data_IF_746133785006
#
_entry.id   IF_746133785006
#
_cell.length_a   1.000
_cell.length_b   1.000
_cell.length_c   1.000
_cell.angle_alpha   90.00
_cell.angle_beta   90.00
_cell.angle_gamma   90.00
#
_symmetry.space_group_name_H-M   'P 1'
#
loop_
_entity.id
_entity.type
_entity.pdbx_description
1 polymer ?
#
# COMPACT_ATOMS: atom_id res chain seq x y z
N UNK A 1 24.80 -24.96 32.41
CA UNK A 1 23.43 -23.80 31.36
C UNK A 1 22.93 -25.06 30.27
N UNK A 2 21.80 -25.05 30.63
CA UNK A 2 20.77 -25.66 30.06
C UNK A 2 20.31 -24.98 28.78
N UNK A 3 20.79 -24.59 27.81
CA UNK A 3 20.28 -24.05 26.56
C UNK A 3 18.52 -24.48 26.41
N UNK A 4 17.59 -23.60 26.95
CA UNK A 4 16.67 -23.98 26.75
C UNK A 4 16.65 -23.53 25.01
N UNK A 5 16.00 -24.57 24.32
CA UNK A 5 15.48 -25.06 23.30
C UNK A 5 14.52 -24.96 22.99
N UNK A 6 14.50 -23.29 22.58
CA UNK A 6 12.69 -22.82 22.27
C UNK A 6 11.88 -23.87 21.37
N UNK A 7 10.85 -24.72 21.97
CA UNK A 7 9.89 -25.29 21.27
C UNK A 7 9.48 -24.55 20.72
N UNK A 8 9.66 -25.26 19.52
CA UNK A 8 8.91 -24.69 18.25
C UNK A 8 7.11 -24.84 18.39
N UNK A 9 6.24 -23.80 18.32
CA UNK A 9 5.20 -24.01 18.72
C UNK A 9 4.51 -24.53 17.06
N UNK A 10 3.28 -24.54 17.30
CA UNK A 10 2.53 -25.59 15.48
C UNK A 10 2.74 -24.32 15.01
N UNK A 11 2.17 -23.21 15.26
CA UNK A 11 2.22 -22.13 14.36
C UNK A 11 3.27 -21.28 13.96
N UNK A 12 4.39 -21.69 14.23
CA UNK A 12 5.73 -21.41 13.99
C UNK A 12 5.80 -22.30 12.99
N UNK A 13 5.89 -23.88 12.59
CA UNK A 13 6.36 -25.04 11.45
C UNK A 13 5.40 -24.12 10.79
N UNK A 14 3.89 -24.10 10.72
CA UNK A 14 3.49 -23.46 9.52
C UNK A 14 3.44 -22.26 9.06
N UNK A 15 4.10 -21.40 9.52
CA UNK A 15 4.55 -20.25 8.98
C UNK A 15 5.69 -20.40 8.46
N UNK A 16 6.86 -21.27 8.78
CA UNK A 16 7.87 -21.60 7.93
C UNK A 16 7.47 -22.49 6.73
N UNK A 17 6.79 -23.24 7.01
CA UNK A 17 5.97 -24.53 5.72
C UNK A 17 5.63 -23.49 4.74
N UNK A 18 4.43 -22.66 5.06
CA UNK A 18 4.03 -21.66 4.01
C UNK A 18 4.66 -20.57 3.60
N UNK A 19 6.01 -20.26 3.94
CA UNK A 19 7.34 -19.39 3.31
C UNK A 19 7.72 -20.11 2.38
N UNK A 20 8.17 -21.68 3.03
CA UNK A 20 9.03 -22.40 1.88
C UNK A 20 8.19 -22.69 0.45
N UNK A 21 6.68 -22.73 0.51
CA UNK A 21 5.67 -23.20 -0.22
C UNK A 21 5.90 -22.21 -1.14
N UNK A 22 5.76 -20.59 -0.62
CA UNK A 22 5.86 -19.25 -1.11
C UNK A 22 7.11 -19.10 -2.36
N UNK A 23 8.18 -19.27 -1.44
CA UNK A 23 9.36 -19.89 -2.32
C UNK A 23 9.34 -20.56 -3.63
N UNK A 24 9.08 -21.80 -3.42
CA UNK A 24 9.35 -22.74 -4.11
C UNK A 24 7.72 -22.36 -5.32
N UNK A 25 7.20 -21.51 -5.08
CA UNK A 25 6.25 -21.31 -6.49
C UNK A 25 6.60 -20.14 -6.94
N UNK A 26 7.76 -19.53 -5.97
CA UNK A 26 8.07 -18.28 -7.24
C UNK A 26 9.52 -18.60 -7.99
N UNK A 27 10.23 -20.18 -8.13
CA UNK A 27 10.74 -20.42 -8.54
C UNK A 27 10.75 -20.60 -10.05
N UNK A 28 9.51 -21.55 -10.44
CA UNK A 28 9.16 -21.34 -11.55
C UNK A 28 9.08 -19.91 -12.44
N UNK A 29 8.71 -19.01 -11.62
CA UNK A 29 8.55 -17.55 -12.39
C UNK A 29 9.72 -17.05 -12.47
N UNK A 30 11.01 -17.35 -11.94
CA UNK A 30 11.91 -16.79 -11.56
C UNK A 30 12.69 -17.50 -13.00
N UNK A 31 12.64 -18.95 -13.20
CA UNK A 31 13.07 -19.49 -14.40
C UNK A 31 12.56 -18.82 -14.88
N UNK A 32 11.46 -18.39 -15.52
CA UNK A 32 10.80 -17.77 -16.73
C UNK A 32 11.12 -16.44 -16.86
N UNK A 33 12.01 -15.98 -16.38
CA UNK A 33 12.69 -14.89 -16.08
C UNK A 33 13.75 -14.87 -17.29
N UNK A 34 14.28 -15.51 -17.52
CA UNK A 34 15.18 -16.36 -18.39
C UNK A 34 14.91 -15.91 -19.75
N UNK A 35 13.84 -16.12 -19.93
CA UNK A 35 13.34 -15.81 -21.78
C UNK A 35 12.55 -15.00 -21.39
N UNK A 36 12.40 -13.71 -20.81
CA UNK A 36 11.78 -12.76 -21.16
C UNK A 36 12.59 -11.43 -21.21
N UNK A 37 11.66 -10.71 -22.48
CA UNK A 37 12.17 -9.43 -23.34
C UNK A 37 11.16 -8.51 -23.68
N UNK A 38 11.83 -7.56 -23.76
CA UNK A 38 11.03 -6.03 -23.95
C UNK A 38 10.25 -6.29 -25.15
N UNK A 39 9.11 -5.92 -24.59
CA UNK A 39 8.11 -5.65 -25.99
C UNK A 39 7.37 -4.72 -25.73
N UNK A 40 6.63 -3.99 -27.05
CA UNK A 40 5.78 -3.02 -27.10
C UNK A 40 6.33 -1.70 -26.78
N UNK A 41 5.18 -1.11 -25.53
CA UNK A 41 5.92 0.11 -24.86
C UNK A 41 7.37 0.32 -24.37
N UNK A 42 7.69 -0.51 -23.98
CA UNK A 42 9.19 -1.20 -23.20
C UNK A 42 10.03 -0.29 -24.27
N UNK A 43 10.34 -0.37 -25.42
CA UNK A 43 10.67 -0.26 -27.10
C UNK A 43 10.82 1.07 -27.07
N UNK A 44 9.81 1.24 -27.32
CA UNK A 44 9.25 2.89 -27.71
C UNK A 44 9.60 3.95 -26.85
N UNK A 45 8.90 3.69 -25.81
CA UNK A 45 9.75 4.59 -24.00
C UNK A 45 11.73 4.70 -24.50
N UNK A 46 11.57 3.49 -24.23
CA UNK A 46 12.90 3.13 -23.90
C UNK A 46 14.24 3.20 -24.85
N UNK A 47 13.65 3.60 -26.00
CA UNK A 47 14.40 4.11 -27.09
C UNK A 47 14.86 5.44 -26.61
N UNK A 48 13.92 6.28 -26.01
CA UNK A 48 14.50 7.79 -25.55
C UNK A 48 15.44 7.68 -24.77
N UNK A 49 16.28 6.71 -23.76
CA UNK A 49 17.20 6.96 -23.61
C UNK A 49 18.82 5.89 -24.20
N UNK A 50 17.87 5.13 -24.31
CA UNK A 50 18.81 4.14 -25.01
C UNK A 50 19.74 5.31 -26.35
N UNK A 51 19.22 5.86 -27.16
CA UNK A 51 19.71 7.03 -28.40
C UNK A 51 21.12 7.98 -27.59
N UNK A 52 20.48 8.70 -26.46
CA UNK A 52 21.30 9.04 -25.75
C UNK A 52 23.02 8.30 -25.20
N UNK A 53 22.65 7.10 -24.96
CA UNK A 53 23.51 5.95 -24.29
C UNK A 53 24.71 5.67 -25.73
N UNK A 54 23.72 5.73 -27.17
CA UNK A 54 24.57 5.37 -28.00
C UNK A 54 25.14 5.97 -28.81
N UNK A 55 24.30 7.76 -28.53
CA UNK A 55 25.30 8.81 -28.84
C UNK A 55 26.74 9.03 -27.62
N UNK A 56 27.00 8.51 -26.46
CA UNK A 56 27.75 9.05 -25.83
C UNK A 56 27.83 10.15 -24.85
N UNK A 57 26.01 10.74 -24.90
CA UNK A 57 25.36 11.71 -24.47
C UNK A 57 25.78 11.88 -22.91
N UNK A 58 26.37 13.04 -22.05
CA UNK A 58 26.33 12.86 -20.57
C UNK A 58 24.69 12.88 -19.99
N UNK A 59 24.92 12.60 -18.49
CA UNK A 59 23.62 13.22 -18.15
C UNK A 59 22.63 14.68 -17.98
N UNK A 60 22.78 15.66 -18.75
CA UNK A 60 22.56 17.08 -19.40
C UNK A 60 21.59 16.36 -20.59
N UNK A 61 22.61 15.68 -21.31
CA UNK A 61 21.45 15.24 -22.72
C UNK A 61 20.63 14.03 -22.24
N UNK A 62 20.95 13.43 -21.28
CA UNK A 62 19.73 12.56 -20.72
C UNK A 62 18.86 13.43 -19.80
N UNK A 63 18.32 14.10 -19.56
CA UNK A 63 17.50 15.10 -18.56
C UNK A 63 16.96 15.42 -19.75
N UNK A 64 17.52 16.44 -20.51
CA UNK A 64 16.99 16.43 -21.85
C UNK A 64 15.87 15.62 -22.77
N UNK A 65 16.48 14.67 -23.15
CA UNK A 65 15.64 13.84 -23.58
C UNK A 65 14.62 13.13 -23.00
N UNK A 66 14.35 12.91 -21.71
CA UNK A 66 13.45 12.08 -20.85
C UNK A 66 12.94 13.51 -21.29
N UNK A 67 12.97 14.46 -20.11
CA UNK A 67 12.12 15.82 -20.06
C UNK A 67 11.54 16.22 -21.44
N UNK A 68 12.26 16.18 -22.74
CA UNK A 68 11.36 16.48 -24.00
C UNK A 68 9.96 15.21 -24.48
N UNK A 69 10.32 14.18 -23.96
CA UNK A 69 9.83 12.59 -24.34
C UNK A 69 8.62 13.55 -23.20
N UNK A 70 8.84 13.54 -22.04
CA UNK A 70 7.19 13.96 -21.17
C UNK A 70 6.99 14.54 -21.53
N UNK A 71 7.44 15.83 -21.91
CA UNK A 71 6.26 16.64 -22.78
C UNK A 71 5.66 16.64 -23.88
N UNK A 72 6.44 15.80 -24.64
CA UNK A 72 5.54 15.45 -25.63
C UNK A 72 3.97 14.64 -25.61
N UNK A 73 4.28 13.45 -25.05
CA UNK A 73 3.66 12.91 -23.90
C UNK A 73 2.34 13.41 -22.97
N UNK A 74 2.95 14.77 -22.37
CA UNK A 74 1.93 15.10 -21.97
C UNK A 74 0.72 15.74 -22.82
N UNK A 75 1.14 15.86 -23.91
CA UNK A 75 0.36 16.66 -25.04
C UNK A 75 -0.63 15.11 -26.09
N UNK A 76 0.37 14.42 -26.32
CA UNK A 76 0.10 13.55 -27.18
C UNK A 76 -0.99 12.29 -26.97
N UNK A 77 -0.49 11.52 -25.30
CA UNK A 77 -0.77 10.29 -24.86
C UNK A 77 -1.26 10.32 -23.34
N UNK A 78 -0.30 10.99 -22.57
CA UNK A 78 -0.70 10.55 -21.01
C UNK A 78 -0.23 11.93 -20.37
N UNK A 79 -0.71 12.12 -19.33
CA UNK A 79 -0.30 12.91 -18.01
C UNK A 79 0.83 12.24 -16.99
N UNK A 80 1.27 11.30 -16.78
CA UNK A 80 1.64 10.00 -15.92
C UNK A 80 3.46 10.22 -15.97
N UNK A 81 3.91 11.61 -15.96
CA UNK A 81 5.20 11.98 -15.85
C UNK A 81 6.06 11.33 -14.79
N UNK A 82 6.37 10.92 -13.59
CA UNK A 82 6.53 10.11 -12.22
C UNK A 82 6.84 8.69 -13.28
N UNK A 83 6.04 8.04 -13.96
CA UNK A 83 6.11 6.57 -14.39
C UNK A 83 6.40 6.68 -15.80
N UNK A 84 6.28 7.82 -16.77
CA UNK A 84 7.15 8.21 -17.42
C UNK A 84 8.72 8.27 -17.63
N UNK A 85 9.14 8.88 -16.82
CA UNK A 85 10.56 8.48 -16.61
C UNK A 85 11.40 7.55 -16.36
N UNK A 86 10.67 6.62 -15.21
CA UNK A 86 11.10 5.25 -15.56
C UNK A 86 10.72 3.98 -16.22
N UNK A 87 9.57 4.36 -17.69
CA UNK A 87 9.70 3.72 -18.85
C UNK A 87 11.21 4.04 -19.51
N UNK A 88 11.61 4.93 -19.61
CA UNK A 88 12.54 5.54 -20.15
C UNK A 88 14.12 4.59 -19.98
N UNK A 89 14.34 4.14 -18.64
CA UNK A 89 14.82 3.58 -18.34
C UNK A 89 14.47 1.80 -18.51
N UNK A 90 13.77 1.29 -19.37
CA UNK A 90 13.62 0.18 -19.29
C UNK A 90 14.50 -0.66 -19.27
N UNK A 91 14.73 -1.95 -18.41
CA UNK A 91 16.54 -2.53 -18.71
C UNK A 91 17.31 -2.83 -19.56
N UNK A 92 15.98 -3.10 -21.16
CA UNK A 92 16.12 -3.85 -22.13
C UNK A 92 17.71 -2.25 -22.57
N UNK A 93 17.92 -1.06 -22.45
CA UNK A 93 18.79 0.06 -22.59
C UNK A 93 19.97 -0.72 -22.69
N UNK A 94 20.38 -1.70 -21.40
CA UNK A 94 21.47 -2.11 -21.08
C UNK A 94 21.84 -3.27 -21.79
N UNK A 95 21.06 -3.90 -22.40
CA UNK A 95 21.16 -4.94 -23.07
C UNK A 95 19.86 -6.00 -22.85
N UNK A 96 19.78 -6.78 -23.99
CA UNK A 96 18.72 -7.52 -24.15
C UNK A 96 18.44 -8.28 -23.18
N UNK A 97 19.47 -9.03 -22.74
CA UNK A 97 19.10 -9.94 -21.49
C UNK A 97 19.43 -9.41 -20.06
N UNK A 98 19.54 -7.96 -20.12
CA UNK A 98 19.63 -7.19 -18.76
C UNK A 98 17.95 -7.21 -18.12
N UNK A 99 17.06 -7.73 -19.45
CA UNK A 99 15.35 -7.48 -19.22
C UNK A 99 15.02 -8.63 -18.20
N UNK A 100 16.26 -9.66 -18.17
CA UNK A 100 15.75 -10.63 -17.34
C UNK A 100 15.10 -10.52 -15.52
N UNK A 101 15.46 -9.25 -15.53
CA UNK A 101 15.64 -8.49 -14.12
C UNK A 101 14.35 -7.98 -13.68
N UNK A 102 13.10 -8.08 -14.67
CA UNK A 102 11.88 -7.75 -15.10
C UNK A 102 11.42 -8.10 -13.91
N UNK A 103 11.11 -9.44 -13.87
CA UNK A 103 10.51 -10.37 -12.69
C UNK A 103 10.66 -9.95 -11.32
N UNK A 104 11.80 -10.18 -11.29
CA UNK A 104 12.29 -9.92 -9.84
C UNK A 104 12.20 -8.45 -9.86
N UNK A 105 12.24 -7.59 -10.02
CA UNK A 105 11.40 -6.35 -9.78
C UNK A 105 9.84 -6.15 -9.73
N UNK A 106 9.33 -7.05 -10.05
CA UNK A 106 7.75 -6.89 -9.99
C UNK A 106 7.86 -7.91 -8.73
N UNK A 107 8.21 -8.89 -8.52
CA UNK A 107 8.21 -9.45 -7.50
C UNK A 107 8.25 -9.04 -6.25
N UNK A 108 9.65 -8.52 -6.16
CA UNK A 108 10.70 -7.77 -4.98
C UNK A 108 9.36 -6.66 -4.53
N UNK A 109 8.70 -5.84 -5.35
CA UNK A 109 7.89 -4.73 -5.12
C UNK A 109 6.52 -5.20 -4.75
N UNK A 110 6.00 -6.00 -5.21
CA UNK A 110 4.83 -6.65 -4.79
C UNK A 110 5.04 -7.05 -3.51
N UNK A 111 5.96 -8.02 -2.68
CA UNK A 111 6.04 -8.87 -1.85
C UNK A 111 6.72 -7.87 -0.86
N UNK A 112 7.48 -6.85 -0.79
CA UNK A 112 7.95 -5.47 -0.40
C UNK A 112 6.93 -4.82 0.31
N UNK A 113 5.72 -4.88 -0.74
CA UNK A 113 4.51 -3.72 -0.03
C UNK A 113 3.64 -4.13 0.79
N UNK A 114 3.27 -5.57 0.12
CA UNK A 114 2.86 -6.46 1.09
C UNK A 114 3.21 -6.37 2.74
N UNK A 115 4.59 -6.96 2.78
CA UNK A 115 4.72 -7.46 3.43
C UNK A 115 5.42 -5.91 4.64
N UNK A 116 5.41 -4.62 4.43
CA UNK A 116 5.54 -3.41 4.92
C UNK A 116 4.20 -3.19 5.58
N UNK A 117 3.30 -3.26 4.58
CA UNK A 117 1.63 -2.66 5.35
C UNK A 117 0.94 -3.96 6.34
N UNK A 118 1.31 -5.19 6.00
CA UNK A 118 0.79 -6.53 7.01
C UNK A 118 1.50 -6.66 8.22
N UNK A 119 2.92 -6.01 8.09
CA UNK A 119 4.10 -6.16 9.58
C UNK A 119 3.46 -4.94 9.87
N UNK A 120 3.19 -3.60 9.53
CA UNK A 120 2.85 -2.18 10.07
C UNK A 120 1.51 -2.62 11.10
N UNK A 121 0.31 -3.16 10.26
CA UNK A 121 -0.79 -3.25 10.92
C UNK A 121 -0.80 -4.48 12.13
N UNK A 122 -0.17 -5.41 11.44
CA UNK A 122 -0.50 -6.93 12.34
C UNK A 122 0.10 -7.01 13.44
N UNK A 123 1.24 -6.73 12.93
CA UNK A 123 2.50 -6.99 14.21
C UNK A 123 2.48 -5.39 14.90
N UNK A 124 2.95 -4.36 14.31
CA UNK A 124 2.45 -2.85 15.39
C UNK A 124 1.88 -2.56 15.86
N UNK A 125 0.34 -2.26 15.30
CA UNK A 125 -0.54 -1.92 15.62
C UNK A 125 -1.48 -3.15 16.55
N UNK A 126 -1.73 -3.80 15.67
CA UNK A 126 -2.33 -4.97 16.58
C UNK A 126 -1.50 -6.00 17.63
N UNK A 127 -0.33 -5.89 17.48
CA UNK A 127 0.95 -6.26 18.50
C UNK A 127 0.75 -7.70 18.25
N UNK A 128 0.46 -8.16 17.09
CA UNK A 128 -0.21 -9.97 16.89
C UNK A 128 1.42 -10.59 16.68
N UNK A 129 1.33 -11.94 16.75
CA UNK A 129 2.14 -12.40 16.80
C UNK A 129 3.58 -12.45 15.63
N UNK A 130 4.77 -12.54 15.87
CA UNK A 130 5.53 -12.48 14.26
C UNK A 130 5.28 -14.21 13.66
N UNK A 131 5.04 -15.56 13.99
CA UNK A 131 4.70 -16.09 13.18
C UNK A 131 3.36 -16.32 12.08
N UNK A 132 2.30 -15.67 13.41
CA UNK A 132 1.09 -15.03 12.35
C UNK A 132 1.67 -14.16 11.44
N UNK A 133 2.08 -13.17 11.23
CA UNK A 133 2.69 -12.03 10.15
C UNK A 133 3.03 -13.16 9.16
N UNK A 134 3.88 -14.13 9.43
CA UNK A 134 4.68 -14.83 8.80
C UNK A 134 3.67 -15.74 8.00
N UNK A 135 3.02 -16.33 8.16
CA UNK A 135 2.09 -16.79 7.66
C UNK A 135 0.89 -16.40 7.08
N UNK A 136 0.15 -15.56 6.85
CA UNK A 136 -0.46 -14.25 6.41
C UNK A 136 0.30 -13.64 5.26
N UNK A 137 1.44 -13.14 5.56
CA UNK A 137 2.57 -13.09 4.64
C UNK A 137 2.73 -13.47 3.16
N UNK A 138 2.77 -14.96 3.62
CA UNK A 138 3.02 -16.26 2.61
C UNK A 138 1.90 -16.34 2.01
N UNK A 139 0.54 -16.34 2.72
CA UNK A 139 -0.87 -16.86 2.27
C UNK A 139 -0.87 -15.68 0.97
N UNK A 140 -0.93 -13.93 1.52
CA UNK A 140 -1.02 -13.44 0.60
C UNK A 140 0.09 -13.32 -0.47
N UNK A 141 1.27 -13.53 -0.52
CA UNK A 141 2.00 -13.61 -1.58
C UNK A 141 2.10 -14.49 -2.45
N UNK A 142 1.59 -15.94 -1.88
CA UNK A 142 1.25 -17.17 -2.73
C UNK A 142 0.03 -16.73 -3.76
N UNK A 143 -1.10 -15.76 -3.35
CA UNK A 143 -2.33 -15.11 -4.04
C UNK A 143 -1.47 -14.53 -4.97
N UNK A 144 -0.97 -13.18 -3.87
CA UNK A 144 -0.76 -12.25 -5.15
C UNK A 144 0.04 -12.37 -6.66
N UNK A 145 0.90 -13.75 -6.36
CA UNK A 145 1.95 -13.92 -7.60
C UNK A 145 1.46 -15.34 -7.98
N UNK A 146 0.78 -15.61 -8.17
CA UNK A 146 -0.19 -16.77 -8.15
C UNK A 146 -1.18 -17.35 -8.94
N UNK A 147 -2.44 -16.27 -8.64
CA UNK A 147 -3.28 -16.05 -9.04
C UNK A 147 -3.49 -14.01 -9.00
N UNK A 148 -2.54 -13.53 -9.92
CA UNK A 148 -2.81 -12.16 -10.14
C UNK A 148 -4.00 -12.42 -11.59
N UNK A 149 -4.51 -11.38 -11.76
CA UNK A 149 -5.50 -11.67 -12.67
C UNK A 149 -4.58 -11.52 -14.49
N UNK A 150 -3.47 -10.38 -14.44
CA UNK A 150 -2.82 -10.66 -15.53
C UNK A 150 -0.98 -10.62 -15.39
N UNK A 151 -0.78 -11.72 -15.23
CA UNK A 151 0.51 -11.92 -14.36
C UNK A 151 1.77 -11.33 -15.80
N UNK A 152 1.78 -11.91 -16.83
CA UNK A 152 2.24 -11.41 -18.18
C UNK A 152 2.56 -10.46 -17.92
N UNK A 153 1.54 -9.06 -17.55
CA UNK A 153 1.36 -7.74 -17.47
C UNK A 153 2.40 -7.25 -16.03
N UNK A 154 1.68 -8.05 -15.31
CA UNK A 154 1.94 -7.54 -13.77
C UNK A 154 3.33 -8.05 -13.52
N UNK A 155 4.35 -8.73 -14.03
CA UNK A 155 5.60 -9.36 -13.71
C UNK A 155 6.65 -9.43 -14.59
N UNK A 156 5.83 -9.51 -16.05
CA UNK A 156 6.94 -9.75 -17.43
C UNK A 156 6.84 -8.67 -18.51
N UNK A 157 6.12 -7.64 -18.12
CA UNK A 157 6.26 -6.48 -18.86
C UNK A 157 6.64 -5.11 -17.84
N UNK A 158 8.22 -4.70 -18.34
CA UNK A 158 8.35 -3.45 -17.38
C UNK A 158 7.66 -2.45 -17.29
N UNK A 159 7.36 -2.06 -18.27
CA UNK A 159 6.38 -1.02 -18.29
C UNK A 159 5.15 -0.93 -17.22
N UNK A 160 4.68 -2.15 -17.23
CA UNK A 160 3.34 -2.34 -16.33
C UNK A 160 4.34 -2.46 -14.71
N UNK A 161 5.34 -3.24 -14.63
CA UNK A 161 5.66 -3.15 -12.96
C UNK A 161 6.10 -1.67 -12.71
N UNK A 162 6.51 -0.85 -13.74
CA UNK A 162 7.37 0.68 -13.34
C UNK A 162 5.90 1.27 -13.56
N UNK A 163 4.78 0.92 -13.96
CA UNK A 163 3.53 1.42 -13.81
C UNK A 163 2.82 1.40 -12.64
N UNK A 164 2.68 -0.37 -11.91
CA UNK A 164 1.96 -0.60 -10.78
C UNK A 164 2.35 -0.74 -9.89
N UNK A 165 3.76 -2.10 -10.05
CA UNK A 165 4.64 -2.36 -8.76
C UNK A 165 5.01 -1.67 -8.26
N UNK A 166 6.16 -1.08 -8.97
CA UNK A 166 7.07 -0.14 -8.06
C UNK A 166 5.88 1.11 -7.38
N UNK A 167 4.87 1.99 -8.21
CA UNK A 167 4.19 2.54 -6.96
C UNK A 167 3.12 2.09 -6.26
N UNK A 168 3.02 0.54 -6.40
CA UNK A 168 2.34 0.13 -5.08
C UNK A 168 3.20 -0.14 -3.77
N UNK A 169 4.49 -0.62 -3.81
CA UNK A 169 5.53 -0.43 -3.29
C UNK A 169 6.03 0.48 -2.81
N UNK A 170 5.97 1.52 -3.41
CA UNK A 170 6.14 3.31 -2.96
C UNK A 170 5.05 3.89 -1.85
N UNK A 171 3.80 3.68 -2.53
CA UNK A 171 2.78 3.85 -2.01
C UNK A 171 2.83 2.91 0.18
N UNK A 172 3.35 1.77 -0.39
CA UNK A 172 3.23 0.56 0.77
C UNK A 172 4.24 1.68 1.82
N UNK A 173 5.50 1.85 1.20
CA UNK A 173 6.72 2.33 2.35
C UNK A 173 6.27 4.03 2.81
N UNK A 174 5.72 4.92 1.95
CA UNK A 174 5.73 6.12 2.42
C UNK A 174 4.29 6.39 3.58
N UNK A 175 3.43 5.76 3.10
CA UNK A 175 2.30 5.24 3.71
C UNK A 175 2.37 4.81 5.73
N UNK A 176 3.78 3.61 5.17
CA UNK A 176 4.11 2.88 6.51
C UNK A 176 5.07 4.23 7.03
N UNK A 177 5.99 5.04 6.64
CA UNK A 177 6.66 6.23 6.76
C UNK A 177 5.64 7.01 7.63
N UNK A 178 4.61 7.21 7.13
CA UNK A 178 3.86 8.41 7.41
C UNK A 178 2.92 8.12 8.99
N UNK A 179 2.45 6.49 9.22
CA UNK A 179 2.07 6.17 9.83
C UNK A 179 2.90 6.15 10.97
N UNK A 180 4.68 5.65 10.80
CA UNK A 180 5.72 5.59 11.67
C UNK A 180 5.91 7.52 12.18
N UNK A 181 5.87 8.04 11.31
CA UNK A 181 6.06 9.55 11.90
C UNK A 181 5.15 10.46 12.59
N UNK A 182 3.85 10.03 11.79
CA UNK A 182 3.03 11.05 12.88
C UNK A 182 2.20 9.80 14.64
N UNK A 183 2.41 8.52 14.57
CA UNK A 183 2.03 7.88 15.30
C UNK A 183 3.20 7.66 16.90
N UNK A 184 4.41 7.19 16.23
CA UNK A 184 5.44 6.42 16.95
C UNK A 184 6.33 7.84 17.67
N UNK A 185 5.79 8.78 18.13
CA UNK A 185 6.58 9.96 18.97
C UNK A 185 7.24 9.34 20.32
N UNK A 186 6.33 8.24 20.79
CA UNK A 186 6.87 8.43 22.27
C UNK A 186 8.50 7.63 22.41
N UNK A 187 8.80 7.26 21.04
CA UNK A 187 9.71 6.17 20.85
C UNK A 187 11.35 7.15 20.60
N UNK A 188 10.92 8.26 20.72
CA UNK A 188 12.37 9.19 20.13
C UNK A 188 12.25 10.07 20.80
N UNK A 189 13.16 9.52 22.35
CA UNK A 189 13.42 10.67 23.38
C UNK A 189 14.33 11.78 22.93
N UNK A 190 15.49 11.75 22.46
CA UNK A 190 16.49 12.70 22.36
C UNK A 190 17.11 13.22 20.56
N UNK A 191 17.41 12.51 20.14
CA UNK A 191 18.26 12.02 18.97
C UNK A 191 17.04 12.51 17.85
N UNK A 192 15.87 13.44 18.02
CA UNK A 192 14.92 12.96 17.21
C UNK A 192 14.59 14.57 15.80
N UNK A 193 15.42 15.27 15.87
CA UNK A 193 14.94 16.40 15.22
C UNK A 193 15.44 16.03 13.41
N UNK A 194 16.65 15.88 13.24
CA UNK A 194 17.58 15.48 12.33
C UNK A 194 16.78 13.84 11.50
N UNK A 195 16.46 12.93 12.25
CA UNK A 195 15.95 11.77 11.98
C UNK A 195 14.25 11.98 11.42
N UNK A 196 13.84 12.31 11.95
CA UNK A 196 12.78 13.16 11.85
C UNK A 196 12.57 13.87 10.73
N UNK A 197 13.29 14.87 10.58
CA UNK A 197 13.00 15.93 9.21
C UNK A 197 13.44 14.61 7.72
N UNK A 198 14.92 13.83 8.59
CA UNK A 198 15.11 12.88 7.20
C UNK A 198 13.98 11.82 7.04
N UNK A 199 13.36 11.56 7.48
CA UNK A 199 11.92 10.71 7.43
C UNK A 199 10.90 11.47 6.65
N UNK A 200 10.62 12.61 7.45
CA UNK A 200 9.56 13.64 6.34
C UNK A 200 10.21 13.94 5.02
N UNK A 201 11.49 14.01 4.93
CA UNK A 201 11.98 14.15 3.34
C UNK A 201 11.80 12.79 2.29
N UNK A 202 12.08 12.22 2.93
CA UNK A 202 12.07 10.58 1.90
C UNK A 202 10.25 10.54 1.82
N UNK A 203 9.49 10.73 2.90
CA UNK A 203 7.95 11.17 2.80
C UNK A 203 7.49 12.06 1.79
N UNK A 204 7.99 12.75 1.56
CA UNK A 204 8.05 14.06 0.45
C UNK A 204 8.54 14.09 -1.04
N UNK A 205 9.82 12.78 -0.74
CA UNK A 205 9.95 12.66 -2.18
C UNK A 205 9.12 11.79 -3.01
N UNK A 206 8.82 10.92 -1.81
CA UNK A 206 7.81 9.17 -2.21
C UNK A 206 6.65 9.95 -2.67
N UNK A 207 5.57 10.62 -2.40
CA UNK A 207 4.59 11.41 -2.17
C UNK A 207 4.50 12.41 -3.60
N UNK A 208 5.43 13.16 -3.51
CA UNK A 208 5.59 13.65 -5.00
C UNK A 208 6.17 12.81 -6.26
N UNK A 209 6.96 11.91 -6.09
CA UNK A 209 6.88 10.58 -7.34
C UNK A 209 5.63 9.95 -7.30
N UNK A 210 4.53 9.78 -6.24
CA UNK A 210 3.19 9.07 -6.33
C UNK A 210 2.59 9.95 -7.03
N UNK A 211 2.39 10.96 -7.22
CA UNK A 211 1.85 12.08 -7.86
C UNK A 211 1.84 12.25 -9.35
N UNK A 212 2.55 11.18 -10.32
CA UNK A 212 2.96 11.38 -11.82
C UNK A 212 3.00 9.94 -11.54
N UNK A 213 2.39 9.11 -11.38
CA UNK A 213 1.93 7.62 -11.12
C UNK A 213 1.03 7.00 -11.47
N UNK A 214 0.43 5.56 -11.37
CA UNK A 214 -0.45 5.19 -11.63
C UNK A 214 -2.14 5.40 -10.51
N UNK A 215 -2.69 6.33 -11.30
CA UNK A 215 -3.68 6.80 -9.86
C UNK A 215 -4.21 6.02 -8.97
N UNK A 216 -4.59 4.86 -9.18
CA UNK A 216 -4.63 3.52 -7.65
C UNK A 216 -3.93 3.92 -6.93
N UNK A 217 -2.57 4.33 -6.62
CA UNK A 217 -1.30 3.93 -5.98
C UNK A 217 -1.80 5.68 -5.06
N UNK A 218 -2.30 7.18 -6.04
CA UNK A 218 -2.25 8.32 -5.52
C UNK A 218 -3.62 8.52 -4.74
N UNK A 219 -4.51 7.92 -5.39
CA UNK A 219 -6.15 8.08 -4.22
C UNK A 219 -5.68 7.07 -3.02
N UNK A 220 -5.39 5.67 -3.11
CA UNK A 220 -4.59 5.00 -1.68
C UNK A 220 -4.17 5.68 -0.46
N UNK A 221 -3.07 6.31 -1.24
CA UNK A 221 -1.63 7.15 -0.59
C UNK A 221 -2.71 8.57 0.09
N UNK A 222 -3.31 9.05 -1.12
CA UNK A 222 -4.07 10.20 -0.33
C UNK A 222 -5.08 10.48 0.71
N UNK A 223 -6.10 8.97 0.66
CA UNK A 223 -7.06 8.44 1.56
C UNK A 223 -6.45 8.08 3.02
N UNK A 224 -5.23 7.31 2.67
CA UNK A 224 -5.22 6.99 4.01
C UNK A 224 -4.10 7.32 4.70
N UNK A 225 -3.49 8.88 3.95
CA UNK A 225 -3.18 9.80 4.52
C UNK A 225 -3.77 11.01 5.21
N UNK A 226 -4.76 11.25 5.07
CA UNK A 226 -6.16 12.11 5.07
C UNK A 226 -6.92 11.60 5.70
N UNK A 227 -7.37 10.22 6.45
CA UNK A 227 -7.22 9.34 7.81
C UNK A 227 -6.41 9.40 8.32
N UNK A 228 -4.88 9.37 8.40
CA UNK A 228 -4.24 9.60 9.70
C UNK A 228 -4.07 10.65 10.28
N UNK A 229 -4.22 12.00 9.76
CA UNK A 229 -4.16 13.19 9.84
C UNK A 229 -5.33 13.50 10.84
N UNK A 230 -6.73 13.74 10.32
CA UNK A 230 -8.22 13.34 10.67
C UNK A 230 -7.53 12.47 11.83
N UNK A 231 -7.47 11.26 12.10
CA UNK A 231 -7.04 10.55 13.50
C UNK A 231 -6.71 11.61 14.50
N UNK A 232 -4.80 12.07 13.70
CA UNK A 232 -4.20 12.75 15.40
C UNK A 232 -4.56 13.57 15.48
N UNK A 233 -5.60 14.54 14.77
CA UNK A 233 -6.18 15.67 15.02
C UNK A 233 -7.52 15.33 16.21
N UNK A 234 -8.14 14.32 15.90
CA UNK A 234 -8.93 13.89 16.52
C UNK A 234 -8.65 13.44 18.09
N UNK A 235 -7.89 12.53 18.27
CA UNK A 235 -7.13 12.03 19.66
C UNK A 235 -6.46 12.71 20.73
N UNK A 236 -5.89 14.26 19.75
CA UNK A 236 -5.89 15.07 20.67
C UNK A 236 -6.40 16.14 21.38
N UNK A 237 -7.50 15.98 20.94
CA UNK A 237 -8.36 16.72 21.30
C UNK A 237 -9.18 16.31 22.29
N UNK A 238 -9.68 14.55 22.03
CA UNK A 238 -10.24 13.90 23.66
C UNK A 238 -9.22 13.59 24.45
N UNK A 239 -7.88 13.64 24.38
CA UNK A 239 -6.67 13.87 25.27
C UNK A 239 -6.36 14.66 26.42
N UNK A 240 -6.89 16.15 25.77
CA UNK A 240 -6.90 17.69 26.29
C UNK A 240 -7.96 17.21 27.43
N UNK A 241 -9.15 16.54 27.14
CA UNK A 241 -10.46 16.50 28.06
C UNK A 241 -10.31 16.05 28.97
N UNK A 242 -9.80 14.54 29.04
CA UNK A 242 -9.51 13.56 29.51
C UNK A 242 -8.23 13.80 30.90
N UNK A 243 -7.69 14.34 30.23
CA UNK A 243 -6.49 15.43 31.75
C UNK A 243 -6.90 16.05 32.36
N UNK A 244 -8.24 16.72 32.30
CA UNK A 244 -8.51 17.77 33.29
C UNK A 244 -9.25 17.38 34.07
N UNK A 245 -10.09 15.80 34.16
CA UNK A 245 -10.48 14.86 34.81
C UNK A 245 -9.56 14.05 35.81
N UNK A 246 -8.30 13.93 35.59
CA UNK A 246 -7.85 13.10 36.63
C UNK A 246 -6.16 13.36 37.27
N UNK A 247 -6.44 13.39 38.95
CA UNK A 247 -5.41 14.52 39.48
C UNK A 247 -4.56 13.47 40.12
N UNK A 248 -4.04 12.38 39.44
CA UNK A 248 -3.30 11.51 39.93
C UNK A 248 -2.04 11.13 38.72
N UNK A 249 -0.80 11.21 38.92
CA UNK A 249 0.19 11.25 37.95
C UNK A 249 0.74 12.17 36.71
N UNK A 250 0.67 13.16 37.52
CA UNK A 250 1.19 14.39 36.93
C UNK A 250 2.41 14.11 35.75
N UNK A 251 3.27 13.06 35.81
CA UNK A 251 4.24 13.26 35.19
C UNK A 251 3.78 12.17 33.87
N UNK A 252 3.20 11.35 34.20
CA UNK A 252 2.84 10.34 33.02
C UNK A 252 1.82 11.14 32.00
N UNK A 253 0.77 12.02 32.65
CA UNK A 253 -0.18 12.42 32.24
C UNK A 253 0.64 14.45 31.26
N UNK A 254 1.26 14.45 32.08
CA UNK A 254 2.47 15.72 31.20
C UNK A 254 3.07 15.04 30.04
N UNK A 255 3.73 13.48 29.33
CA UNK A 255 4.38 13.39 29.24
C UNK A 255 3.31 12.79 27.78
N UNK A 256 1.75 12.13 27.72
CA UNK A 256 0.80 12.21 26.98
C UNK A 256 0.21 13.25 26.29
N UNK A 257 0.11 14.53 27.33
CA UNK A 257 -0.09 15.77 26.18
C UNK A 257 0.79 16.08 25.46
N UNK A 258 1.80 16.21 26.07
CA UNK A 258 3.48 16.34 25.33
C UNK A 258 3.42 15.31 23.24
N UNK A 259 3.14 14.33 23.86
CA UNK A 259 2.77 13.66 22.61
C UNK A 259 1.78 13.85 21.59
N UNK A 260 0.97 13.85 22.43
CA UNK A 260 0.02 14.51 21.93
C UNK A 260 0.09 15.73 20.61
N UNK A 261 0.62 16.55 21.08
CA UNK A 261 0.54 17.51 20.83
C UNK A 261 1.95 17.59 19.91
N UNK A 262 3.22 17.14 20.14
CA UNK A 262 4.36 16.00 19.11
C UNK A 262 3.17 15.63 17.77
N UNK A 263 2.36 14.76 18.02
CA UNK A 263 1.41 13.89 17.18
C UNK A 263 0.69 14.92 16.47
N UNK A 264 0.00 15.97 16.71
CA UNK A 264 -1.16 16.88 15.91
C UNK A 264 0.14 17.65 15.38
N UNK A 265 1.49 18.18 15.48
CA UNK A 265 2.59 18.91 14.79
C UNK A 265 2.99 18.02 13.87
N UNK A 266 3.46 16.67 13.75
CA UNK A 266 3.69 15.73 12.67
C UNK A 266 2.53 15.42 11.65
N UNK A 267 1.34 15.33 12.20
CA UNK A 267 0.11 15.50 11.13
C UNK A 267 -0.06 16.45 10.45
N UNK A 268 0.24 18.09 11.38
CA UNK A 268 0.26 19.13 10.14
C UNK A 268 1.38 18.87 8.71
N UNK A 269 2.89 18.24 9.30
CA UNK A 269 3.34 18.49 8.54
C UNK A 269 3.74 17.72 7.25
N UNK A 270 2.78 16.16 7.77
CA UNK A 270 2.02 15.70 6.69
C UNK A 270 1.76 16.43 5.68
N UNK A 271 0.51 17.70 5.85
CA UNK A 271 -0.22 18.33 4.83
C UNK A 271 1.00 18.46 3.34
N UNK A 272 2.67 19.15 3.87
CA UNK A 272 3.32 19.54 2.36
C UNK A 272 3.21 18.10 1.47
N UNK A 273 3.60 16.64 2.68
CA UNK A 273 3.70 15.43 1.26
C UNK A 273 2.45 15.55 0.76
N UNK A 274 1.40 15.47 1.24
CA UNK A 274 -0.24 15.59 0.68
C UNK A 274 -0.75 16.49 -0.61
N UNK A 275 -0.24 17.29 -0.38
CA UNK A 275 -0.11 18.72 -0.89
C UNK A 275 0.73 18.51 -2.82
N UNK A 276 2.19 17.82 -2.09
CA UNK A 276 2.63 17.73 -3.42
C UNK A 276 2.64 16.69 -4.34
N UNK A 277 1.88 15.73 -4.08
CA UNK A 277 1.22 14.41 -4.25
C UNK A 277 -0.16 15.36 -5.54
N UNK A 278 -0.88 15.71 -4.44
CA UNK A 278 -2.15 16.56 -4.79
C UNK A 278 -2.05 17.24 -6.05
N UNK A 279 -0.80 18.24 -6.00
CA UNK A 279 -0.24 18.81 -7.23
C UNK A 279 0.32 18.13 -8.23
N UNK A 280 0.72 17.22 -8.11
CA UNK A 280 1.53 16.06 -9.08
C UNK A 280 0.33 15.54 -9.86
N UNK A 281 -0.70 14.68 -8.98
CA UNK A 281 -1.99 15.00 -9.45
C UNK A 281 -3.06 15.09 -10.58
N UNK A 282 -3.47 16.46 -10.03
CA UNK A 282 -3.53 17.66 -11.04
C UNK A 282 -3.10 18.19 -11.93
N UNK A 283 -1.75 18.29 -11.88
CA UNK A 283 -0.64 17.74 -13.29
C UNK A 283 -0.94 17.26 -13.74
N UNK A 284 -0.89 15.61 -13.81
CA UNK A 284 -1.31 14.72 -14.53
C UNK A 284 -2.48 14.56 -15.20
N UNK A 285 -4.13 15.02 -13.93
CA UNK A 285 -5.11 14.76 -14.65
C UNK A 285 -5.46 16.21 -15.89
N UNK A 286 -4.26 17.14 -15.81
CA UNK A 286 -4.82 18.27 -16.56
C UNK A 286 -3.93 17.92 -18.08
N UNK A 287 -2.92 16.90 -18.36
CA UNK A 287 -2.80 16.72 -19.51
C UNK A 287 -3.68 16.50 -20.37
N UNK A 288 -3.36 17.03 -21.84
CA UNK A 288 -4.26 16.55 -22.86
C UNK A 288 -4.23 15.85 -23.62
N UNK A 289 -3.25 14.99 -22.98
CA UNK A 289 -2.94 13.67 -23.57
C UNK A 289 -3.69 12.45 -23.14
N UNK A 290 -4.30 13.22 -21.97
CA UNK A 290 -5.06 12.17 -21.55
C UNK A 290 -6.67 11.85 -22.21
N UNK A 291 -7.20 12.71 -23.04
CA UNK A 291 -8.04 12.70 -23.73
C UNK A 291 -7.96 12.44 -25.23
N UNK A 292 -6.94 12.64 -25.72
CA UNK A 292 -6.47 12.26 -26.80
C UNK A 292 -6.42 10.40 -26.76
N UNK A 293 -5.63 9.90 -25.71
CA UNK A 293 -5.92 8.28 -25.06
C UNK A 293 -6.88 7.66 -24.99
N UNK A 294 -7.50 8.52 -24.00
CA UNK A 294 -9.17 8.15 -23.45
C UNK A 294 -10.34 8.32 -24.68
N UNK A 295 -10.27 8.78 -26.39
CA UNK A 295 -10.91 8.64 -27.22
C UNK A 295 -12.39 9.37 -27.06
N UNK A 296 -12.94 9.68 -28.03
CA UNK A 296 -14.24 10.43 -27.71
C UNK A 296 -15.29 10.48 -26.85
N UNK A 297 -15.29 9.62 -26.14
CA UNK A 297 -16.22 9.17 -24.88
C UNK A 297 -15.37 10.04 -23.71
N UNK A 298 -13.96 10.19 -23.32
CA UNK A 298 -13.19 10.47 -22.39
C UNK A 298 -14.08 12.33 -22.06
N UNK A 299 -14.05 12.40 -20.88
CA UNK A 299 -14.94 13.73 -20.72
C UNK A 299 -14.59 14.01 -19.00
N UNK A 300 -13.55 15.34 -18.96
CA UNK A 300 -13.42 15.56 -17.67
C UNK A 300 -14.53 15.94 -16.77
N UNK A 301 -15.16 16.33 -15.89
CA UNK A 301 -16.23 17.12 -15.62
C UNK A 301 -16.85 16.38 -14.35
N UNK A 302 -17.12 17.61 -13.39
CA UNK A 302 -18.13 17.06 -11.88
C UNK A 302 -18.96 16.17 -12.18
N UNK A 303 -19.60 16.19 -12.65
CA UNK A 303 -20.26 14.75 -13.22
C UNK A 303 -20.04 13.73 -13.21
N UNK A 304 -19.41 13.53 -14.49
CA UNK A 304 -18.54 12.62 -15.00
C UNK A 304 -17.59 11.50 -13.71
N UNK A 305 -17.23 12.43 -12.72
CA UNK A 305 -16.53 11.86 -11.51
C UNK A 305 -17.53 11.63 -10.36
N UNK A 306 -18.76 12.16 -10.26
CA UNK A 306 -19.77 11.79 -9.73
C UNK A 306 -20.21 10.60 -10.15
N UNK A 307 -20.55 9.90 -11.01
CA UNK A 307 -21.28 9.13 -11.65
C UNK A 307 -19.86 7.97 -11.50
N UNK A 308 -18.68 8.04 -11.80
CA UNK A 308 -17.71 7.09 -11.74
C UNK A 308 -17.71 7.00 -10.42
N UNK A 309 -17.73 7.41 -9.03
CA UNK A 309 -18.30 6.68 -7.76
C UNK A 309 -18.68 6.84 -7.68
N UNK A 310 -20.25 6.92 -8.05
CA UNK A 310 -21.78 6.11 -7.87
C UNK A 310 -22.00 4.50 -8.64
N UNK A 311 -21.20 4.22 -9.87
CA UNK A 311 -20.46 3.39 -10.20
C UNK A 311 -19.88 2.21 -9.59
N UNK A 312 -18.49 2.56 -9.39
CA UNK A 312 -17.35 2.02 -8.54
C UNK A 312 -17.86 1.42 -6.90
N UNK A 313 -18.62 2.03 -6.24
CA UNK A 313 -19.54 1.46 -5.47
C UNK A 313 -19.83 0.19 -5.45
N UNK A 314 -20.90 0.10 -6.79
CA UNK A 314 -21.45 -0.97 -6.69
C UNK A 314 -20.61 -2.35 -7.63
N UNK A 315 -19.73 -1.43 -8.22
CA UNK A 315 -18.25 -2.45 -9.29
C UNK A 315 -17.29 -3.18 -8.65
N UNK A 316 -17.17 -2.73 -7.12
CA UNK A 316 -16.33 -3.12 -6.00
C UNK A 316 -17.05 -4.11 -5.62
N UNK A 317 -17.93 -4.17 -5.11
CA UNK A 317 -19.10 -5.60 -5.05
C UNK A 317 -18.92 -6.48 -5.59
N UNK A 318 -19.46 -6.28 -7.11
CA UNK A 318 -19.58 -7.15 -8.00
C UNK A 318 -18.44 -8.30 -8.56
N UNK A 319 -17.01 -7.43 -8.64
CA UNK A 319 -15.95 -7.41 -8.83
C UNK A 319 -15.14 -8.33 -7.57
N UNK A 320 -15.41 -7.46 -6.26
CA UNK A 320 -14.97 -8.52 -5.58
C UNK A 320 -15.63 -10.00 -5.33
N UNK A 321 -16.93 -10.34 -5.53
CA UNK A 321 -17.51 -11.27 -5.52
C UNK A 321 -17.20 -12.41 -6.80
N UNK A 322 -16.74 -11.59 -8.27
CA UNK A 322 -16.54 -12.46 -9.34
C UNK A 322 -15.25 -12.75 -8.59
N UNK A 323 -14.28 -12.43 -8.34
CA UNK A 323 -12.66 -12.98 -7.35
C UNK A 323 -12.81 -13.42 -6.93
N UNK A 324 -13.76 -14.20 -5.88
CA UNK A 324 -14.15 -15.37 -5.33
C UNK A 324 -14.60 -16.89 -6.48
N UNK A 325 -15.24 -16.37 -7.37
CA UNK A 325 -15.73 -17.30 -8.11
C UNK A 325 -14.14 -17.79 -8.99
N UNK A 326 -14.35 -16.83 -9.71
CA UNK A 326 -12.99 -16.59 -10.52
C UNK A 326 -11.32 -17.37 -9.82
N UNK A 327 -11.22 -16.72 -8.98
CA UNK A 327 -10.10 -17.05 -8.03
C UNK A 327 -10.27 -18.89 -7.41
N UNK A 328 -10.69 -19.45 -7.58
CA UNK A 328 -11.04 -21.06 -7.34
C UNK A 328 -10.47 -21.06 -5.44
N UNK A 329 -9.33 -21.05 -5.21
CA UNK A 329 -8.79 -21.41 -3.65
C UNK A 329 -8.99 -20.09 -3.35
N UNK A 330 -9.55 -18.80 -3.55
CA UNK A 330 -9.47 -17.49 -2.95
C UNK A 330 -10.63 -17.72 -1.76
N UNK A 331 -11.90 -19.01 -2.00
CA UNK A 331 -12.91 -19.46 -1.12
C UNK A 331 -12.12 -19.75 0.14
N UNK A 332 -10.68 -20.26 0.19
CA UNK A 332 -9.88 -20.80 1.56
C UNK A 332 -9.50 -20.16 2.12
N UNK A 333 -9.01 -19.07 1.32
CA UNK A 333 -8.44 -18.00 2.30
C UNK A 333 -8.99 -17.52 3.60
N UNK A 334 -9.94 -16.97 3.36
CA UNK A 334 -10.96 -16.83 4.73
C UNK A 334 -10.72 -17.39 5.70
N UNK A 335 -11.81 -19.12 5.29
CA UNK A 335 -11.49 -20.18 6.91
C UNK A 335 -10.09 -20.06 7.10
N UNK A 336 -8.48 -20.28 6.29
CA UNK A 336 -7.40 -20.18 6.77
C UNK A 336 -7.03 -19.26 7.48
N UNK A 337 -6.89 -17.94 7.18
CA UNK A 337 -6.70 -16.47 7.80
C UNK A 337 -7.72 -16.78 8.64
N UNK A 338 -8.53 -16.74 9.47
CA UNK A 338 -9.43 -17.31 10.87
C UNK A 338 -8.79 -18.48 11.47
N UNK A 339 -8.61 -19.20 11.30
CA UNK A 339 -8.00 -20.50 11.84
C UNK A 339 -6.57 -19.87 12.67
N UNK A 340 -5.64 -19.76 11.64
CA UNK A 340 -4.22 -19.14 12.13
C UNK A 340 -4.65 -17.79 12.86
N UNK A 341 -5.38 -17.22 12.71
CA UNK A 341 -5.91 -16.09 13.72
C UNK A 341 -6.09 -16.37 14.96
N UNK A 342 -7.12 -17.73 15.07
CA UNK A 342 -7.34 -17.73 16.66
C UNK A 342 -6.48 -18.30 17.14
N UNK A 343 -5.82 -19.64 16.18
CA UNK A 343 -4.47 -20.10 16.63
C UNK A 343 -3.42 -19.64 17.72
N UNK A 344 -3.18 -18.04 17.02
CA UNK A 344 -2.19 -17.27 17.37
C UNK A 344 -2.60 -16.26 18.55
N UNK A 345 -4.20 -15.77 18.61
CA UNK A 345 -4.62 -14.98 19.66
C UNK A 345 -3.93 -15.81 21.18
N UNK A 346 -3.93 -14.77 21.87
CA UNK A 346 -3.74 -14.90 23.20
C UNK A 346 -4.68 -13.70 24.04
N UNK A 347 -5.09 -14.42 25.26
CA UNK A 347 -5.90 -13.29 25.97
C UNK A 347 -5.17 -12.18 25.93
N UNK A 348 -5.91 -10.82 25.91
CA UNK A 348 -5.24 -9.63 26.05
C UNK A 348 -5.82 -8.41 27.30
N UNK A 349 -5.24 -7.73 27.95
CA UNK A 349 -6.09 -6.94 28.74
C UNK A 349 -7.06 -5.76 27.88
N UNK A 350 -5.89 -4.81 26.74
CA UNK A 350 -6.45 -4.20 26.26
C UNK A 350 -7.37 -5.18 24.61
N UNK A 351 -8.27 -4.24 24.74
CA UNK A 351 -9.42 -4.56 23.39
C UNK A 351 -8.67 -3.87 22.25
N UNK A 352 -8.44 -4.24 21.83
CA UNK A 352 -7.63 -4.03 20.35
C UNK A 352 -8.83 -3.61 18.90
N UNK A 353 -9.53 -4.84 19.00
CA UNK A 353 -10.56 -4.65 17.90
C UNK A 353 -12.12 -4.27 18.29
N UNK A 354 -12.01 -2.94 17.88
CA UNK A 354 -13.44 -2.54 18.97
C UNK A 354 -14.04 -2.02 17.78
N UNK A 355 -14.24 -1.54 16.90
CA UNK A 355 -14.83 -1.13 15.60
C UNK A 355 -14.90 -1.73 14.18
N UNK A 356 -15.71 -3.06 14.28
CA UNK A 356 -15.38 -3.69 13.35
C UNK A 356 -16.19 -3.67 12.00
N UNK A 357 -17.91 -2.80 12.70
CA UNK A 357 -18.21 -1.74 10.61
C UNK A 357 -17.62 -0.94 10.46
N UNK A 358 -16.89 0.07 11.16
CA UNK A 358 -15.59 0.85 10.84
C UNK A 358 -14.30 0.45 10.02
N UNK A 359 -13.57 -0.90 10.43
CA UNK A 359 -12.93 -1.81 9.89
C UNK A 359 -13.54 -1.86 8.39
N UNK A 360 -14.68 -2.86 8.27
CA UNK A 360 -15.10 -3.12 6.75
C UNK A 360 -15.39 -2.05 6.03
N UNK A 361 -15.74 -0.97 6.39
CA UNK A 361 -16.07 0.32 5.99
C UNK A 361 -15.28 1.05 5.25
N UNK A 362 -14.12 1.04 5.83
CA UNK A 362 -13.02 1.56 5.54
C UNK A 362 -11.67 0.73 4.31
N UNK A 363 -11.64 -0.59 4.61
CA UNK A 363 -11.16 -1.86 3.70
C UNK A 363 -12.29 -1.23 2.56
N UNK A 364 -13.32 -1.59 2.65
CA UNK A 364 -14.48 -1.19 1.38
C UNK A 364 -14.02 -0.14 0.56
N UNK A 365 -14.00 1.45 1.30
CA UNK A 365 -13.75 2.72 0.48
C UNK A 365 -12.19 2.55 0.10
N UNK A 366 -11.49 1.54 0.22
CA UNK A 366 -9.89 1.41 0.19
C UNK A 366 -9.75 1.08 -1.15
N UNK A 367 -10.85 -0.03 -1.21
CA UNK A 367 -11.07 -0.80 -2.90
C UNK A 367 -11.69 0.23 -3.79
N UNK A 368 -12.80 0.96 -3.53
CA UNK A 368 -13.26 2.13 -4.22
C UNK A 368 -12.50 2.84 -4.44
N UNK A 369 -11.35 3.43 -3.58
CA UNK A 369 -10.30 4.33 -4.33
C UNK A 369 -9.38 3.83 -5.45
N UNK A 370 -9.10 2.59 -5.14
CA UNK A 370 -8.47 1.69 -6.54
C UNK A 370 -9.72 1.44 -7.38
N UNK A 371 -10.03 1.19 -7.38
CA UNK A 371 -11.14 1.17 -8.69
C UNK A 371 -10.99 2.28 -9.22
N UNK A 372 -11.92 3.34 -8.62
CA UNK A 372 -12.25 4.52 -9.51
C UNK A 372 -11.42 4.97 -10.56
N UNK A 373 -10.20 4.54 -10.70
CA UNK A 373 -9.66 5.40 -12.07
C UNK A 373 -10.19 4.38 -13.22
N UNK A 374 -10.13 3.57 -13.24
CA UNK A 374 -10.38 2.65 -14.56
C UNK A 374 -12.21 3.00 -14.22
N UNK A 375 -12.79 2.74 -13.71
CA UNK A 375 -14.70 2.99 -13.77
C UNK A 375 -14.25 4.51 -14.78
N UNK A 376 -13.84 5.58 -14.20
CA UNK A 376 -13.76 6.94 -14.51
C UNK A 376 -13.21 6.67 -16.11
N UNK A 377 -12.40 5.99 -16.03
CA UNK A 377 -11.40 6.43 -17.58
C UNK A 377 -12.56 5.51 -18.96
N UNK A 378 -13.33 4.64 -18.39
CA UNK A 378 -14.18 4.18 -18.95
C UNK A 378 -13.40 3.76 -20.22
N UNK A 379 -12.87 3.32 -20.45
CA UNK A 379 -12.05 2.58 -21.59
C UNK A 379 -11.12 1.36 -20.96
N UNK A 380 -10.36 0.59 -21.94
CA UNK A 380 -9.35 -0.49 -21.53
C UNK A 380 -8.27 0.45 -20.60
N UNK A 381 -7.80 -0.31 -19.41
CA UNK A 381 -6.82 0.48 -18.83
C UNK A 381 -5.47 -0.77 -18.98
N UNK A 382 -4.43 -0.35 -18.69
CA UNK A 382 -3.30 -1.47 -19.19
C UNK A 382 -3.23 -2.44 -18.55
N UNK A 383 -2.80 -3.27 -18.98
CA UNK A 383 -3.08 -5.18 -18.36
C UNK A 383 -2.25 -5.18 -16.67
N UNK A 384 -1.37 -4.00 -16.40
CA UNK A 384 -1.29 -4.06 -14.84
C UNK A 384 -1.78 -3.77 -13.97
N UNK A 385 -3.58 -2.67 -13.62
CA UNK A 385 -3.61 -2.60 -13.76
C UNK A 385 -4.83 -3.31 -12.47
N UNK A 386 -5.38 -4.51 -13.02
CA UNK A 386 -6.00 -5.12 -12.07
C UNK A 386 -5.43 -6.00 -11.58
N UNK A 387 -4.15 -6.26 -11.82
CA UNK A 387 -3.23 -6.61 -10.41
C UNK A 387 -3.08 -5.87 -9.82
N UNK A 388 -3.05 -4.61 -9.44
CA UNK A 388 -3.08 -3.47 -8.47
C UNK A 388 -4.30 -3.68 -7.87
N UNK A 389 -5.40 -3.58 -8.19
CA UNK A 389 -6.87 -4.19 -8.10
C UNK A 389 -6.62 -5.18 -6.49
N UNK A 390 -6.16 -6.31 -7.42
CA UNK A 390 -6.02 -7.65 -6.53
C UNK A 390 -5.52 -7.53 -5.68
N UNK A 391 -4.11 -6.79 -5.40
CA UNK A 391 -3.31 -6.89 -4.61
C UNK A 391 -3.93 -5.90 -3.06
N UNK A 392 -4.37 -4.60 -3.59
CA UNK A 392 -4.97 -3.93 -2.25
C UNK A 392 -6.35 -4.60 -1.73
N UNK A 393 -7.22 -5.63 -2.80
CA UNK A 393 -7.90 -6.47 -2.23
C UNK A 393 -7.84 -7.72 -0.92
N UNK A 394 -6.61 -8.68 -1.80
CA UNK A 394 -6.11 -9.37 -0.75
C UNK A 394 -5.68 -8.83 0.24
N UNK A 395 -4.65 -7.86 0.40
CA UNK A 395 -4.50 -6.98 1.69
C UNK A 395 -5.38 -6.56 2.58
N UNK A 396 -6.51 -6.06 1.93
CA UNK A 396 -7.73 -5.54 2.66
C UNK A 396 -8.52 -6.75 3.05
N UNK A 397 -8.74 -7.35 2.87
CA UNK A 397 -9.56 -9.08 2.73
C UNK A 397 -9.03 -9.76 4.20
N UNK A 398 -7.74 -9.95 3.73
CA UNK A 398 -6.91 -10.44 5.11
C UNK A 398 -6.65 -9.91 6.30
N UNK A 399 -6.64 -8.41 6.30
CA UNK A 399 -6.39 -7.43 7.31
C UNK A 399 -7.92 -7.62 8.48
N UNK A 400 -9.11 -7.58 6.90
CA UNK A 400 -10.54 -7.04 7.29
C UNK A 400 -11.01 -8.56 8.10
N UNK A 401 -10.44 -9.76 7.85
CA UNK A 401 -10.56 -11.19 8.38
C UNK A 401 -9.85 -11.40 9.62
N UNK A 402 -9.15 -10.90 9.51
CA UNK A 402 -7.73 -11.00 11.29
C UNK A 402 -8.26 -9.79 12.28
N UNK A 403 -9.11 -8.54 11.59
CA UNK A 403 -9.73 -8.10 12.69
C UNK A 403 -11.15 -8.52 13.14
N UNK A 404 -12.08 -8.13 12.15
CA UNK A 404 -13.30 -9.43 12.91
C UNK A 404 -13.23 -10.31 13.55
N UNK A 405 -11.78 -11.56 13.14
CA UNK A 405 -11.42 -12.84 13.98
C UNK A 405 -11.35 -12.50 14.95
N UNK A 406 -10.23 -11.17 15.70
CA UNK A 406 -10.14 -10.52 16.85
C UNK A 406 -10.89 -9.93 17.47
N UNK A 407 -12.10 -9.23 16.93
CA UNK A 407 -13.52 -8.84 17.41
C UNK A 407 -14.08 -9.85 18.36
N UNK A 408 -14.58 -10.96 17.40
CA UNK A 408 -15.34 -11.99 18.46
C UNK A 408 -14.17 -12.56 19.02
N UNK A 409 -12.87 -12.89 18.90
CA UNK A 409 -12.40 -13.62 20.05
C UNK A 409 -12.33 -12.63 21.39
N UNK A 410 -12.05 -11.47 21.03
CA UNK A 410 -11.83 -10.67 21.91
C UNK A 410 -13.38 -10.36 23.22
N UNK A 411 -14.08 -10.60 22.45
CA UNK A 411 -15.76 -10.84 23.07
C UNK A 411 -16.03 -12.27 23.47
N UNK A 412 -15.65 -13.33 22.97
CA UNK A 412 -15.58 -14.66 24.23
C UNK A 412 -14.42 -14.80 25.31
N UNK A 413 -13.57 -14.20 25.08
CA UNK A 413 -13.41 -14.39 26.47
C UNK A 413 -13.14 -13.08 27.60
N UNK A 414 -14.14 -12.11 27.49
CA UNK A 414 -15.02 -11.43 28.41
C UNK A 414 -16.31 -11.69 29.16
N UNK A 415 -15.97 -12.62 29.33
CA UNK A 415 -16.73 -13.33 29.97
C UNK A 415 -16.89 -12.81 31.40
N UNK A 416 -16.40 -12.38 31.81
CA UNK A 416 -15.40 -12.09 33.60
C UNK A 416 -15.18 -10.60 33.21
N UNK A 417 -15.11 -9.50 34.20
CA UNK A 417 -14.59 -8.23 34.33
C UNK A 417 -15.46 -7.30 33.75
N UNK A 418 -16.05 -7.23 34.10
CA UNK A 418 -16.18 -5.27 34.17
C UNK A 418 -15.28 -4.37 34.08
N UNK A 419 -14.51 -3.90 33.69
CA UNK A 419 -13.06 -2.90 33.46
C UNK A 419 -13.72 -1.54 32.54
N UNK A 420 -14.32 -0.71 33.67
CA UNK A 420 -14.17 0.61 33.91
C UNK A 420 -12.71 0.48 33.76
N UNK A 421 -12.49 1.06 32.45
CA UNK A 421 -10.51 1.47 32.12
C UNK A 421 -10.34 1.24 30.42
N UNK A 422 -10.48 2.85 30.47
CA UNK A 422 -9.77 3.44 28.91
C UNK A 422 -9.45 3.02 28.03
N UNK A 423 -10.79 3.70 27.18
CA UNK A 423 -11.08 3.77 25.95
C UNK A 423 -10.08 3.35 24.65
N UNK A 424 -8.80 2.82 24.79
CA UNK A 424 -7.79 3.94 23.50
C UNK A 424 -7.24 3.07 22.59
N UNK A 425 -7.26 1.53 21.97
CA UNK A 425 -6.28 1.17 21.34
C UNK A 425 -6.91 0.95 20.13
N UNK A 426 -8.35 0.70 19.90
CA UNK A 426 -8.79 0.13 18.90
C UNK A 426 -9.45 1.01 17.49
N UNK A 427 -9.29 2.77 17.81
CA UNK A 427 -9.31 3.19 16.89
C UNK A 427 -7.84 2.88 15.67
N UNK A 428 -7.15 3.17 16.36
CA UNK A 428 -5.87 3.48 15.48
C UNK A 428 -5.56 2.30 14.47
N UNK A 429 -6.05 0.89 14.74
CA UNK A 429 -6.25 0.12 13.88
C UNK A 429 -7.56 0.01 12.76
N UNK A 430 -9.07 0.63 13.87
CA UNK A 430 -9.98 0.43 12.77
C UNK A 430 -9.51 1.75 12.01
N UNK A 431 -8.92 2.95 11.93
CA UNK A 431 -9.08 4.03 11.80
C UNK A 431 -7.81 4.46 10.20
N UNK A 432 -7.07 3.30 10.30
CA UNK A 432 -5.95 3.72 8.93
C UNK A 432 -5.84 2.41 8.43
N UNK A 433 -6.37 1.05 8.70
CA UNK A 433 -6.71 0.06 7.73
C UNK A 433 -7.73 0.40 6.75
#
# INVERSE_FOLDING_TARGET
MKKQIKKCTPYMAVAVVLNLILFLLLLPMLYCSLADYATGDDLTNGYVAYHVLLDGGGVGDMLRAVGGYIGEMYHTWQGTWSSLVLFCFAPMIWGAEVYHIVPWIGIFTVLAGTWLLLREFLVKRAGLSKPLFWSLFALAGIFETQYAPAPRAGFFWYTCVAHYNIPFFVMAWTLTAALKFALDVEKERVSSVRRSAFRLFWITIGYTYLGGTTYPAILLSLFCTFLLILYVFRDGKRRKQDVLCEREEQDVLRKQVEWASLRKKRGLLLLLPLLLETIGLLISMAAPGNRVRGGAGFRFSPQSILVAVLQTIWQVLTDSAQNFLRVRPLILLIPFVVVLTLCAMKKREKKVFRHPLLMVLLAYLMNVAVYLPAVFAGTSVSGGYPDMEYFVFLITLILTTVYLTGYCGERRWGGEVCVEGKKKTGAVFAVLL
#
